data_IF_713714166693
#
_entry.id   IF_713714166693
#
_cell.length_a   1.000
_cell.length_b   1.000
_cell.length_c   1.000
_cell.angle_alpha   90.00
_cell.angle_beta   90.00
_cell.angle_gamma   90.00
#
_symmetry.space_group_name_H-M   'P 1'
#
loop_
_entity.id
_entity.type
_entity.pdbx_description
1 polymer ?
#
# COMPACT_ATOMS: atom_id res chain seq x y z
N UNK A 1 19.68 -11.41 8.70
CA UNK A 1 19.65 -11.40 9.80
C UNK A 1 18.56 -11.97 9.69
N UNK A 2 18.18 -13.24 10.15
CA UNK A 2 16.85 -14.43 10.00
C UNK A 2 15.68 -13.58 10.89
N UNK A 3 14.46 -12.91 9.91
CA UNK A 3 13.24 -12.83 10.41
C UNK A 3 12.58 -14.35 11.08
N UNK A 4 12.16 -14.13 11.96
CA UNK A 4 11.20 -15.46 12.67
C UNK A 4 10.04 -14.70 12.38
N UNK A 5 9.36 -15.89 11.62
CA UNK A 5 7.94 -15.58 11.25
C UNK A 5 7.22 -15.98 11.84
N UNK A 6 6.40 -15.18 12.95
CA UNK A 6 5.78 -14.98 14.15
C UNK A 6 4.23 -15.95 13.61
N UNK A 7 3.81 -17.00 13.59
CA UNK A 7 2.43 -17.32 13.48
C UNK A 7 1.35 -17.29 14.31
N UNK A 8 0.91 -15.94 14.16
CA UNK A 8 -0.56 -15.81 15.51
C UNK A 8 -1.77 -16.56 14.36
N UNK A 9 -2.82 -17.21 14.87
CA UNK A 9 -3.55 -17.67 14.63
C UNK A 9 -4.82 -16.43 14.80
N UNK A 10 -5.51 -16.10 14.21
CA UNK A 10 -6.50 -14.98 13.84
C UNK A 10 -7.76 -16.07 12.99
N UNK A 11 -9.08 -15.62 13.92
CA UNK A 11 -10.40 -15.97 13.66
C UNK A 11 -10.41 -15.69 12.80
N UNK A 12 -11.69 -16.20 11.25
CA UNK A 12 -12.00 -15.17 10.23
C UNK A 12 -13.07 -14.48 10.96
N UNK A 13 -12.97 -13.89 10.35
CA UNK A 13 -14.23 -12.41 10.17
C UNK A 13 -15.14 -12.96 9.00
N UNK A 14 -16.40 -13.40 8.83
CA UNK A 14 -17.16 -13.60 7.81
C UNK A 14 -17.83 -12.33 7.36
N UNK A 15 -17.51 -11.48 6.41
CA UNK A 15 -18.14 -10.58 5.44
C UNK A 15 -18.74 -11.37 4.54
N UNK A 16 -20.24 -11.26 4.86
CA UNK A 16 -21.01 -11.32 3.59
C UNK A 16 -21.52 -10.33 2.41
N UNK A 17 -20.51 -10.36 1.52
CA UNK A 17 -21.05 -9.78 0.00
C UNK A 17 -22.22 -9.69 -0.71
N UNK A 18 -22.95 -9.35 -1.26
CA UNK A 18 -24.26 -9.51 -1.96
C UNK A 18 -23.21 -9.32 -3.03
N UNK A 19 -22.88 -10.33 -4.28
CA UNK A 19 -22.51 -10.35 -5.25
C UNK A 19 -23.11 -9.44 -6.33
N UNK A 20 -22.70 -8.42 -7.20
CA UNK A 20 -23.25 -7.68 -8.21
C UNK A 20 -22.34 -8.84 -9.63
N UNK A 21 -23.04 -9.35 -10.56
CA UNK A 21 -22.15 -9.81 -11.04
C UNK A 21 -21.63 -8.75 -12.65
N UNK A 22 -20.66 -7.94 -12.41
CA UNK A 22 -20.36 -6.91 -13.48
C UNK A 22 -19.24 -7.99 -14.63
N UNK A 23 -19.80 -8.00 -15.37
CA UNK A 23 -19.52 -9.03 -16.55
C UNK A 23 -17.96 -8.30 -17.04
N UNK A 24 -17.32 -8.92 -16.84
CA UNK A 24 -15.83 -8.70 -17.51
C UNK A 24 -15.87 -9.44 -19.03
N UNK A 25 -15.00 -7.98 -19.42
CA UNK A 25 -14.38 -8.69 -20.88
C UNK A 25 -13.84 -10.00 -21.11
N UNK A 26 -14.45 -10.76 -21.60
CA UNK A 26 -14.21 -12.38 -22.22
C UNK A 26 -12.49 -11.88 -22.95
N UNK A 27 -11.65 -12.81 -21.91
CA UNK A 27 -10.37 -13.52 -22.38
C UNK A 27 -9.22 -13.14 -22.01
N UNK A 28 -8.49 -12.20 -20.84
CA UNK A 28 -7.24 -12.26 -20.16
C UNK A 28 -7.26 -13.25 -19.32
N UNK A 29 -6.57 -13.82 -19.84
CA UNK A 29 -6.11 -14.93 -18.47
C UNK A 29 -5.06 -14.13 -17.51
N UNK A 30 -5.79 -14.05 -16.04
CA UNK A 30 -4.91 -13.58 -14.70
C UNK A 30 -3.47 -14.46 -15.03
N UNK A 31 -2.48 -13.55 -14.83
CA UNK A 31 -1.29 -14.15 -14.63
C UNK A 31 -1.13 -15.25 -13.32
N UNK A 32 -0.12 -16.45 -13.58
CA UNK A 32 -0.31 -17.23 -12.71
C UNK A 32 1.27 -17.54 -12.25
N UNK A 33 2.01 -17.02 -12.97
CA UNK A 33 3.89 -16.54 -12.40
C UNK A 33 4.38 -15.16 -11.97
N UNK A 34 5.24 -15.03 -11.15
CA UNK A 34 5.61 -13.58 -10.74
C UNK A 34 6.44 -13.19 -12.28
N UNK A 35 6.48 -13.91 -13.17
CA UNK A 35 7.20 -13.41 -14.38
C UNK A 35 6.14 -12.75 -14.82
N UNK A 36 5.27 -13.26 -15.48
CA UNK A 36 4.08 -12.80 -16.00
C UNK A 36 3.33 -11.66 -15.47
N UNK A 37 3.43 -11.85 -14.23
CA UNK A 37 2.93 -10.31 -13.42
C UNK A 37 3.63 -9.57 -13.70
N UNK A 38 5.13 -9.45 -13.65
CA UNK A 38 6.03 -8.48 -13.76
C UNK A 38 5.84 -8.03 -14.96
N UNK A 39 5.60 -8.57 -16.49
CA UNK A 39 5.33 -8.37 -17.45
C UNK A 39 4.04 -7.27 -17.58
N UNK A 40 2.91 -7.85 -17.18
CA UNK A 40 1.84 -7.01 -16.59
C UNK A 40 1.97 -5.49 -16.00
N UNK A 41 2.85 -5.51 -14.44
CA UNK A 41 2.92 -5.07 -14.15
C UNK A 41 3.55 -3.49 -14.97
N UNK A 42 5.05 -4.42 -15.28
CA UNK A 42 5.40 -3.17 -16.30
C UNK A 42 4.73 -2.32 -17.47
N UNK A 43 3.56 -2.70 -18.40
CA UNK A 43 2.89 -2.00 -19.11
C UNK A 43 1.69 -0.92 -18.46
N UNK A 44 1.57 -1.24 -17.04
CA UNK A 44 0.79 -0.05 -16.21
C UNK A 44 1.78 0.56 -15.21
N UNK A 45 2.94 0.92 -16.15
CA UNK A 45 3.59 2.02 -15.17
C UNK A 45 4.11 1.60 -14.57
N UNK A 46 4.54 0.11 -13.51
CA UNK A 46 5.02 -0.50 -11.98
C UNK A 46 6.15 -0.91 -12.73
N UNK A 47 7.44 -0.26 -12.32
CA UNK A 47 8.75 -0.66 -12.80
C UNK A 47 9.53 -1.67 -11.43
N UNK A 48 10.54 -2.45 -11.65
CA UNK A 48 11.84 -2.84 -10.64
C UNK A 48 11.59 -4.50 -10.76
N UNK A 49 10.87 -4.61 -11.69
CA UNK A 49 10.67 -6.38 -11.41
C UNK A 49 12.00 -7.01 -11.88
N UNK A 50 12.60 -7.33 -11.18
CA UNK A 50 13.95 -8.15 -11.90
C UNK A 50 13.71 -9.64 -12.55
N UNK A 51 14.63 -10.31 -13.25
CA UNK A 51 14.12 -12.05 -13.24
C UNK A 51 14.62 -12.09 -11.89
N UNK A 52 15.82 -12.04 -11.41
CA UNK A 52 16.06 -12.62 -10.18
C UNK A 52 15.30 -12.35 -8.98
N UNK A 53 14.72 -11.08 -8.78
CA UNK A 53 13.05 -11.08 -8.22
C UNK A 53 12.31 -11.85 -8.19
N UNK A 54 11.75 -12.22 -8.98
CA UNK A 54 10.81 -13.14 -9.37
C UNK A 54 11.38 -14.33 -9.46
N UNK A 55 12.25 -15.01 -9.94
CA UNK A 55 12.68 -16.35 -9.41
C UNK A 55 12.98 -16.27 -8.19
N UNK A 56 13.20 -15.50 -6.82
CA UNK A 56 13.72 -15.80 -6.03
C UNK A 56 12.12 -15.64 -4.97
N UNK A 57 11.15 -14.76 -5.40
CA UNK A 57 10.05 -15.12 -5.23
C UNK A 57 8.99 -16.09 -5.10
N UNK A 58 9.61 -16.94 -6.71
CA UNK A 58 8.75 -17.58 -7.16
C UNK A 58 9.14 -19.12 -6.11
N UNK A 59 10.29 -19.46 -6.02
CA UNK A 59 10.94 -20.42 -5.11
C UNK A 59 10.63 -20.20 -3.60
N UNK A 60 10.31 -18.85 -3.20
CA UNK A 60 9.61 -18.56 -1.83
C UNK A 60 8.53 -18.97 -1.81
N UNK A 61 7.45 -18.69 -2.26
CA UNK A 61 5.68 -19.14 -2.80
C UNK A 61 5.87 -20.87 -3.02
N UNK A 62 7.15 -21.66 -3.26
CA UNK A 62 7.04 -23.14 -3.57
C UNK A 62 6.93 -23.85 -2.17
N UNK A 63 7.33 -23.24 -0.98
CA UNK A 63 7.33 -23.98 0.39
C UNK A 63 6.89 -22.96 1.19
N UNK A 64 6.14 -22.15 0.94
CA UNK A 64 4.72 -21.79 1.38
C UNK A 64 3.87 -23.39 2.17
N UNK A 65 3.54 -22.66 3.19
CA UNK A 65 2.28 -23.83 3.26
C UNK A 65 1.02 -23.61 2.39
N UNK A 66 0.28 -25.06 2.10
CA UNK A 66 -0.93 -24.83 1.22
C UNK A 66 -2.13 -23.81 1.67
N UNK A 67 -2.02 -23.29 3.38
CA UNK A 67 -3.21 -22.85 3.94
C UNK A 67 -2.97 -21.58 3.60
N UNK A 68 -1.97 -21.05 2.85
CA UNK A 68 -1.43 -19.79 3.10
C UNK A 68 -1.75 -19.16 1.59
N UNK A 69 -3.21 -18.39 1.85
CA UNK A 69 -3.24 -17.85 0.38
C UNK A 69 -2.87 -16.46 0.08
N UNK A 70 -1.36 -16.44 -0.07
CA UNK A 70 -1.14 -15.03 -0.81
C UNK A 70 -1.29 -15.15 -2.28
N UNK A 71 -1.83 -14.13 -2.72
CA UNK A 71 -1.36 -13.37 -4.26
C UNK A 71 0.02 -13.25 -4.27
N UNK A 72 0.61 -14.29 -5.82
CA UNK A 72 1.66 -13.58 -6.22
C UNK A 72 1.75 -12.32 -6.66
N UNK A 73 0.57 -11.91 -7.28
CA UNK A 73 0.35 -10.37 -7.71
C UNK A 73 0.70 -9.31 -6.61
N UNK A 74 0.07 -9.93 -5.52
CA UNK A 74 0.17 -8.64 -4.29
C UNK A 74 1.19 -8.87 -3.45
N UNK A 75 2.04 -10.30 -3.53
CA UNK A 75 3.53 -10.21 -3.23
C UNK A 75 4.58 -9.65 -4.28
N UNK A 76 4.36 -9.31 -5.43
CA UNK A 76 5.25 -8.96 -6.30
C UNK A 76 5.66 -7.50 -6.10
N UNK A 77 3.81 -6.41 -5.69
CA UNK A 77 3.83 -5.55 -5.40
C UNK A 77 4.17 -5.17 -3.97
N UNK A 78 4.02 -5.45 -3.37
CA UNK A 78 4.52 -5.74 -2.10
C UNK A 78 6.24 -5.52 -2.13
N UNK A 79 6.91 -6.44 -2.47
CA UNK A 79 8.10 -6.75 -2.57
C UNK A 79 8.85 -5.17 -3.43
N UNK A 80 8.01 -4.55 -4.67
CA UNK A 80 8.36 -3.48 -5.39
C UNK A 80 7.90 -2.10 -4.54
N UNK A 81 7.03 -2.09 -3.82
CA UNK A 81 6.68 -1.11 -2.99
C UNK A 81 6.96 -0.55 -1.94
N UNK A 82 7.62 -1.36 -0.86
CA UNK A 82 8.10 -1.07 0.33
C UNK A 82 9.34 -0.36 0.75
N UNK A 83 9.85 0.17 -0.51
CA UNK A 83 11.28 1.00 -0.16
C UNK A 83 12.36 0.56 0.07
N UNK A 84 13.53 1.14 0.70
CA UNK A 84 14.46 0.95 1.16
C UNK A 84 15.35 1.70 2.20
N UNK A 85 16.43 1.18 2.57
CA UNK A 85 17.16 1.78 3.56
C UNK A 85 18.71 2.72 2.40
N UNK A 86 18.42 4.28 2.59
CA UNK A 86 19.81 4.48 1.70
C UNK A 86 20.35 5.30 2.49
N UNK A 87 21.96 4.51 2.40
CA UNK A 87 23.18 4.60 2.67
C UNK A 87 23.31 5.75 2.86
N UNK A 88 23.12 6.93 1.76
CA UNK A 88 23.47 8.19 1.78
C UNK A 88 23.05 8.96 2.34
N UNK A 89 21.83 8.70 2.33
CA UNK A 89 20.49 9.64 3.57
C UNK A 89 20.62 9.07 4.87
N UNK A 90 21.49 8.03 4.92
CA UNK A 90 21.00 7.19 6.32
C UNK A 90 19.76 6.63 6.92
N UNK A 91 19.07 7.14 6.04
CA UNK A 91 17.63 6.41 6.24
C UNK A 91 17.04 6.00 5.14
N UNK A 92 15.57 5.36 5.66
CA UNK A 92 14.33 4.68 4.95
C UNK A 92 14.01 5.34 3.67
N UNK A 93 14.45 4.97 2.47
CA UNK A 93 13.73 6.11 1.61
C UNK A 93 12.63 5.47 0.76
N UNK A 94 11.41 6.27 0.06
CA UNK A 94 10.28 5.43 -0.16
C UNK A 94 10.98 4.56 -1.90
N UNK A 95 9.58 4.07 -2.28
CA UNK A 95 9.89 3.01 -3.81
C UNK A 95 10.10 4.05 -4.72
N UNK A 96 10.83 4.12 -6.19
CA UNK A 96 10.39 4.52 -7.03
C UNK A 96 9.80 4.33 -8.19
N UNK A 97 9.17 3.32 -7.57
CA UNK A 97 8.95 1.76 -8.66
C UNK A 97 7.06 2.26 -9.54
N UNK A 98 6.39 3.36 -8.81
CA UNK A 98 5.62 3.58 -9.44
C UNK A 98 4.07 2.68 -8.50
N UNK A 99 4.28 2.31 -7.14
CA UNK A 99 3.73 1.57 -6.42
C UNK A 99 4.47 1.65 -4.79
N UNK A 100 4.15 2.19 -3.60
CA UNK A 100 3.95 1.90 -2.52
C UNK A 100 3.32 0.85 -1.79
N UNK A 101 3.83 0.22 -1.37
CA UNK A 101 3.50 -0.83 0.08
C UNK A 101 4.13 -0.94 1.25
N UNK A 102 3.48 -0.79 2.82
CA UNK A 102 3.81 -0.94 4.24
C UNK A 102 3.36 -1.65 5.11
N UNK A 103 4.04 -2.07 5.78
CA UNK A 103 2.97 -2.55 6.74
C UNK A 103 2.21 -2.05 7.74
N UNK A 104 0.97 -2.33 7.69
CA UNK A 104 0.25 -1.27 8.52
C UNK A 104 0.16 -2.05 10.27
N UNK A 105 1.27 -3.13 10.45
CA UNK A 105 2.05 -3.41 11.79
C UNK A 105 3.05 -2.51 11.89
N UNK A 106 3.53 -1.46 12.03
CA UNK A 106 4.34 -0.59 11.94
C UNK A 106 5.34 -0.73 13.24
N UNK A 107 6.11 -0.40 12.91
CA UNK A 107 7.89 -0.99 13.91
C UNK A 107 8.09 0.44 14.41
N UNK A 108 7.78 1.63 13.46
CA UNK A 108 8.03 2.54 14.20
C UNK A 108 7.15 3.85 13.77
N UNK A 109 6.28 3.66 15.28
CA UNK A 109 4.77 3.91 15.62
C UNK A 109 5.12 5.76 15.81
N UNK A 110 6.09 6.19 15.83
CA UNK A 110 6.34 7.59 16.22
C UNK A 110 6.44 8.49 14.69
N UNK A 111 7.05 7.74 13.37
CA UNK A 111 6.94 8.04 12.47
C UNK A 111 5.61 8.03 11.12
N UNK A 112 5.17 6.83 11.36
CA UNK A 112 4.25 6.47 10.60
C UNK A 112 3.37 7.17 9.91
N UNK A 113 2.81 8.02 10.31
CA UNK A 113 2.03 8.77 8.77
C UNK A 113 3.08 9.97 8.11
N UNK A 114 4.14 9.92 9.02
CA UNK A 114 4.76 11.03 7.69
C UNK A 114 5.67 9.88 6.89
N UNK A 115 5.63 8.60 7.20
CA UNK A 115 5.95 7.42 6.16
C UNK A 115 5.25 7.24 4.97
N UNK A 116 4.07 7.32 5.74
CA UNK A 116 2.84 7.16 4.80
C UNK A 116 3.19 8.49 3.99
N UNK A 117 2.35 9.63 4.29
CA UNK A 117 2.70 10.44 2.85
C UNK A 117 3.97 10.54 2.31
N UNK A 118 4.96 9.91 2.81
CA UNK A 118 6.53 10.38 2.01
C UNK A 118 6.46 9.36 0.69
N UNK A 119 6.19 7.84 1.44
CA UNK A 119 5.32 7.13 0.24
C UNK A 119 4.58 7.27 -0.79
N UNK A 120 2.93 7.89 -0.22
CA UNK A 120 2.40 8.56 -1.36
C UNK A 120 2.74 9.34 -2.40
N UNK A 121 3.43 10.21 -1.75
CA UNK A 121 4.23 11.68 -2.05
C UNK A 121 5.58 10.88 -3.63
N UNK A 122 5.78 10.06 -3.21
CA UNK A 122 6.57 9.04 -4.00
C UNK A 122 6.09 8.62 -5.11
N UNK A 123 4.72 8.39 -5.11
CA UNK A 123 4.11 7.68 -6.42
C UNK A 123 4.21 9.05 -7.36
N UNK A 124 3.87 10.44 -7.06
CA UNK A 124 4.10 11.32 -8.02
C UNK A 124 4.83 12.89 -7.72
N UNK A 125 5.81 12.90 -7.30
CA UNK A 125 6.80 13.52 -6.62
C UNK A 125 6.56 15.31 -7.47
N UNK A 126 5.85 15.59 -7.85
CA UNK A 126 5.47 16.51 -8.93
C UNK A 126 4.27 16.65 -8.56
N UNK A 127 3.23 15.98 -8.38
CA UNK A 127 1.83 16.37 -8.23
C UNK A 127 1.22 16.47 -6.87
N UNK A 128 1.90 15.26 -5.82
CA UNK A 128 1.55 15.12 -4.30
C UNK A 128 3.69 15.76 -3.69
N UNK A 129 3.59 16.69 -3.85
CA UNK A 129 4.06 17.23 -3.48
C UNK A 129 4.19 17.60 -1.75
N UNK A 130 4.37 16.64 -0.89
CA UNK A 130 3.61 17.26 0.56
C UNK A 130 4.89 17.90 1.15
N UNK A 131 5.00 18.95 1.98
CA UNK A 131 5.91 19.56 2.72
C UNK A 131 5.47 19.93 4.32
N UNK A 132 6.12 20.20 5.11
CA UNK A 132 6.15 20.73 6.21
C UNK A 132 5.30 19.78 7.08
N UNK A 133 5.49 18.14 6.86
CA UNK A 133 4.74 17.24 7.83
C UNK A 133 4.87 17.10 9.41
N UNK A 134 3.86 17.46 10.01
CA UNK A 134 4.13 17.06 11.51
C UNK A 134 3.23 15.91 12.36
N UNK A 135 3.66 15.65 12.81
CA UNK A 135 3.11 14.75 13.78
C UNK A 135 2.85 15.04 15.31
N UNK A 136 1.19 15.54 15.49
CA UNK A 136 1.14 16.00 16.97
C UNK A 136 0.42 14.21 17.73
N UNK A 137 1.17 14.21 18.66
CA UNK A 137 1.13 12.91 19.57
C UNK A 137 1.03 13.01 21.02
N UNK A 138 0.64 14.67 21.64
CA UNK A 138 0.47 15.14 22.53
C UNK A 138 -0.97 14.23 23.41
N UNK A 139 -1.58 14.14 22.77
CA UNK A 139 -3.50 13.14 23.18
C UNK A 139 -3.01 11.55 23.02
N UNK A 140 -1.72 11.00 22.76
CA UNK A 140 -1.40 9.50 22.74
C UNK A 140 -1.34 9.20 24.35
N UNK A 141 -1.86 7.73 24.53
CA UNK A 141 -1.53 7.33 26.00
C UNK A 141 -0.23 6.08 25.18
N UNK A 142 0.64 6.27 25.07
CA UNK A 142 1.81 5.62 24.83
C UNK A 142 1.85 3.93 25.68
N UNK A 143 1.17 3.90 26.98
CA UNK A 143 1.46 2.77 28.02
C UNK A 143 0.11 1.97 27.64
N UNK A 144 -0.89 2.87 26.98
CA UNK A 144 -2.16 1.90 26.99
C UNK A 144 -2.57 1.80 25.20
N UNK A 145 -1.40 2.16 24.48
CA UNK A 145 -1.62 2.33 22.73
C UNK A 145 -2.85 2.71 22.27
N UNK A 146 -3.49 3.93 23.24
CA UNK A 146 -4.84 4.76 22.90
C UNK A 146 -4.66 5.77 22.86
N UNK A 147 -5.40 6.82 21.69
CA UNK A 147 -5.46 8.39 22.10
C UNK A 147 -5.77 8.42 20.37
N UNK A 148 -5.25 9.81 19.96
CA UNK A 148 -5.56 10.64 19.19
C UNK A 148 -4.01 11.05 18.65
N UNK A 149 -3.76 10.79 17.20
CA UNK A 149 -2.72 11.87 16.58
C UNK A 149 -3.72 12.83 15.66
N UNK A 150 -2.52 14.27 15.39
CA UNK A 150 -3.21 14.95 14.25
C UNK A 150 -1.48 14.81 13.38
N UNK A 151 -2.09 14.66 11.80
CA UNK A 151 -1.17 14.93 11.33
C UNK A 151 -1.38 16.03 10.23
N UNK A 152 -0.73 17.28 10.36
CA UNK A 152 -0.52 18.27 9.30
C UNK A 152 1.01 18.43 8.25
N UNK A 153 0.40 18.90 7.17
CA UNK A 153 1.19 18.69 6.07
C UNK A 153 0.57 20.06 4.98
N UNK A 154 1.57 20.93 4.13
CA UNK A 154 1.58 21.57 3.30
C UNK A 154 1.22 20.97 2.29
N UNK A 155 0.08 21.45 1.11
CA UNK A 155 0.13 20.98 -0.38
C UNK A 155 -0.17 22.06 -1.20
N UNK A 156 0.53 22.49 -2.47
CA UNK A 156 -0.12 23.11 -2.86
C UNK A 156 -0.47 24.60 -2.37
N UNK A 157 0.29 25.21 -1.17
CA UNK A 157 0.02 26.33 -0.74
C UNK A 157 -1.18 26.44 0.25
N UNK A 158 -1.84 25.03 0.60
CA UNK A 158 -2.69 25.11 1.63
C UNK A 158 -2.12 24.33 2.77
N UNK A 159 -2.86 24.16 3.91
CA UNK A 159 -2.13 23.53 4.98
C UNK A 159 -4.01 22.34 5.38
N UNK A 160 -3.52 21.07 5.20
CA UNK A 160 -3.77 20.22 5.41
C UNK A 160 -3.90 19.12 7.18
N UNK A 161 -5.03 18.63 7.64
CA UNK A 161 -4.95 17.97 8.30
C UNK A 161 -5.89 16.38 8.58
N UNK A 162 -4.79 15.52 8.61
CA UNK A 162 -5.53 14.20 8.87
C UNK A 162 -5.66 14.01 10.65
N UNK A 163 -6.54 13.28 11.13
CA UNK A 163 -6.84 12.34 11.89
C UNK A 163 -6.57 11.04 12.19
N UNK A 164 -5.85 10.85 12.80
CA UNK A 164 -5.54 9.08 13.21
C UNK A 164 -5.98 8.99 14.47
N UNK A 165 -6.60 7.67 14.96
CA UNK A 165 -6.94 6.86 16.32
C UNK A 165 -5.53 6.14 16.51
N UNK A 166 -5.02 6.14 17.58
CA UNK A 166 -3.82 5.05 17.93
C UNK A 166 -4.27 3.96 18.33
N UNK A 167 -4.50 2.52 17.78
CA UNK A 167 -4.65 1.43 17.84
C UNK A 167 -3.13 0.30 18.11
N UNK A 168 -2.35 0.63 19.07
CA UNK A 168 -1.22 -0.09 19.49
C UNK A 168 -0.53 0.42 18.33
N UNK A 169 0.27 -0.49 17.39
CA UNK A 169 1.19 -0.30 16.64
C UNK A 169 0.76 -0.45 15.03
N UNK A 170 -0.66 -0.74 14.86
CA UNK A 170 -1.54 -0.13 13.60
C UNK A 170 -1.69 0.88 13.13
N UNK A 171 -1.85 0.93 11.76
CA UNK A 171 -2.00 2.25 10.48
C UNK A 171 -3.67 2.06 11.05
N UNK A 172 -3.92 3.36 11.31
CA UNK A 172 -5.48 3.65 11.00
C UNK A 172 -5.79 3.76 9.59
N UNK A 173 -6.60 3.23 9.11
CA UNK A 173 -6.56 3.57 7.28
C UNK A 173 -7.78 4.68 7.41
N UNK A 174 -7.91 5.07 8.40
CA UNK A 174 -9.11 6.01 7.95
C UNK A 174 -8.12 7.15 7.59
N UNK A 175 -6.89 7.49 8.39
CA UNK A 175 -6.10 8.68 7.77
C UNK A 175 -6.03 8.61 6.12
N UNK A 176 -5.64 6.88 5.47
CA UNK A 176 -5.05 6.97 4.09
C UNK A 176 -6.64 7.49 3.42
N UNK A 177 -7.90 7.25 4.15
CA UNK A 177 -9.30 7.79 3.30
C UNK A 177 -9.08 9.09 3.22
N UNK A 178 -9.02 9.47 4.79
CA UNK A 178 -8.73 11.10 4.60
C UNK A 178 -7.85 11.54 3.58
N UNK A 179 -6.70 10.95 3.59
CA UNK A 179 -5.58 11.94 2.23
C UNK A 179 -6.49 11.93 1.06
N UNK A 180 -7.29 9.99 0.71
CA UNK A 180 -7.67 10.21 -0.70
C UNK A 180 -9.02 11.15 -1.23
N UNK A 181 -9.64 11.55 -0.31
CA UNK A 181 -10.40 12.48 -0.37
C UNK A 181 -10.26 13.73 -0.16
N UNK A 182 -9.07 14.04 0.22
CA UNK A 182 -7.81 15.32 0.08
C UNK A 182 -7.94 15.79 -1.74
N UNK A 183 -6.57 14.36 -1.66
CA UNK A 183 -5.99 14.22 -2.99
C UNK A 183 -7.22 14.19 -4.36
N UNK A 184 -8.03 13.79 -3.87
CA UNK A 184 -9.47 13.84 -5.44
C UNK A 184 -10.28 15.05 -5.25
N UNK A 185 -9.83 16.02 -4.32
CA UNK A 185 -10.39 17.19 -4.73
C UNK A 185 -9.75 18.35 -5.29
N UNK A 186 -8.30 18.43 -4.99
CA UNK A 186 -7.25 19.44 -5.64
C UNK A 186 -6.51 18.34 -6.88
N UNK A 187 -6.77 17.36 -6.68
CA UNK A 187 -6.29 16.59 -8.69
C UNK A 187 -7.67 16.35 -9.83
N UNK A 188 -7.13 16.55 -11.17
CA UNK A 188 -7.90 16.31 -12.24
C UNK A 188 -8.23 14.49 -12.32
N UNK A 189 -9.09 14.11 -11.91
CA UNK A 189 -9.36 12.97 -12.08
C UNK A 189 -8.67 11.34 -11.53
N UNK A 190 -7.53 12.18 -11.15
CA UNK A 190 -6.54 10.83 -10.15
C UNK A 190 -6.93 10.82 -8.77
N UNK A 191 -6.75 9.53 -8.20
CA UNK A 191 -6.83 9.03 -6.74
C UNK A 191 -6.08 8.01 -5.95
N UNK A 192 -5.78 7.55 -4.85
CA UNK A 192 -5.19 6.44 -4.59
C UNK A 192 -6.17 5.48 -4.30
N UNK A 193 -5.82 4.51 -5.23
CA UNK A 193 -5.93 3.10 -4.81
C UNK A 193 -5.47 2.22 -3.98
N UNK A 194 -5.85 1.27 -3.32
CA UNK A 194 -5.93 0.37 -2.76
C UNK A 194 -5.78 -1.23 -2.65
N UNK A 195 -4.75 -1.75 -2.43
CA UNK A 195 -5.28 -3.45 -2.22
C UNK A 195 -4.26 -3.89 -1.21
N UNK A 196 -4.33 -5.10 -0.67
CA UNK A 196 -3.35 -5.71 0.12
C UNK A 196 -2.94 -7.52 -0.24
N UNK A 197 -1.96 -7.20 0.47
CA UNK A 197 -1.56 -9.03 -0.39
C UNK A 197 -2.28 -9.91 0.84
N UNK A 198 -3.40 -9.76 1.50
CA UNK A 198 -4.14 -10.85 1.80
C UNK A 198 -3.84 -10.88 3.52
N UNK A 199 -2.64 -10.38 4.38
CA UNK A 199 -2.11 -10.53 5.53
C UNK A 199 -1.97 -8.84 5.85
N UNK A 200 -0.91 -8.51 5.79
CA UNK A 200 -0.96 -6.77 6.96
C UNK A 200 -0.47 -5.91 6.07
N UNK A 201 0.29 -5.82 4.66
CA UNK A 201 0.72 -5.03 3.96
C UNK A 201 0.04 -4.60 3.27
N UNK A 202 -0.17 -3.08 3.18
CA UNK A 202 -1.47 -2.12 2.11
C UNK A 202 -0.39 -1.28 0.76
N UNK A 203 -0.71 -1.73 0.03
CA UNK A 203 -0.37 -1.39 -1.57
C UNK A 203 -1.39 -0.42 -1.96
N UNK A 204 -0.36 0.67 -2.58
CA UNK A 204 -1.03 2.01 -2.84
C UNK A 204 -0.91 2.44 -4.17
N UNK A 205 -1.70 3.28 -4.97
CA UNK A 205 -1.48 3.30 -6.12
C UNK A 205 -2.13 4.61 -6.26
N UNK A 206 -1.28 5.72 -6.86
CA UNK A 206 -1.77 6.96 -7.41
C UNK A 206 -2.43 7.13 -8.87
N UNK A 207 -3.36 7.09 -9.32
CA UNK A 207 -4.02 6.66 -10.86
C UNK A 207 -5.72 7.16 -10.92
N UNK A 208 -5.66 7.29 -12.48
CA UNK A 208 -7.12 7.53 -12.59
C UNK A 208 -7.92 6.27 -12.39
N UNK A 209 -9.38 6.66 -12.71
CA UNK A 209 -10.40 4.93 -12.75
C UNK A 209 -9.92 4.21 -13.98
N UNK A 210 -9.98 4.70 -14.89
CA UNK A 210 -9.76 3.88 -16.08
C UNK A 210 -8.82 2.92 -15.85
N UNK A 211 -7.47 3.65 -15.72
CA UNK A 211 -6.38 2.75 -15.42
C UNK A 211 -6.43 1.72 -14.35
N UNK A 212 -7.48 1.91 -13.21
CA UNK A 212 -7.53 1.23 -12.02
C UNK A 212 -8.80 -0.17 -12.88
N UNK A 213 -9.47 -0.08 -13.48
CA UNK A 213 -10.53 -1.04 -14.33
C UNK A 213 -9.40 -1.38 -15.42
N UNK A 214 -8.69 -1.06 -15.85
CA UNK A 214 -7.63 -1.79 -16.56
C UNK A 214 -7.08 -2.99 -16.06
N UNK A 215 -6.08 -2.32 -14.53
CA UNK A 215 -5.50 -2.94 -13.83
C UNK A 215 -6.20 -4.03 -13.75
N UNK A 216 -6.92 -4.29 -12.64
CA UNK A 216 -7.97 -5.31 -11.93
C UNK A 216 -8.41 -5.97 -13.24
N UNK A 217 -8.89 -5.95 -14.58
CA UNK A 217 -9.52 -6.48 -15.59
C UNK A 217 -7.93 -7.46 -15.98
N UNK A 218 -6.75 -7.33 -16.10
CA UNK A 218 -5.84 -7.84 -16.32
C UNK A 218 -5.13 -8.82 -14.95
N UNK A 219 -5.27 -8.05 -13.75
CA UNK A 219 -4.25 -8.77 -12.88
C UNK A 219 -5.27 -9.92 -12.22
N UNK A 220 -6.67 -9.26 -11.85
CA UNK A 220 -7.46 -10.22 -11.09
C UNK A 220 -7.44 -9.40 -9.87
N UNK A 221 -6.76 -8.42 -9.34
CA UNK A 221 -6.27 -8.03 -8.13
C UNK A 221 -7.50 -6.88 -7.80
N UNK A 222 -8.16 -6.88 -6.83
CA UNK A 222 -9.47 -5.75 -6.47
C UNK A 222 -9.21 -4.83 -6.11
N UNK A 223 -9.24 -3.34 -6.45
CA UNK A 223 -8.64 -2.07 -6.38
C UNK A 223 -9.88 -1.49 -5.36
N UNK A 224 -9.55 -1.12 -3.80
CA UNK A 224 -10.67 0.01 -3.48
C UNK A 224 -10.01 1.54 -3.20
N UNK A 225 -11.06 2.20 -3.03
CA UNK A 225 -11.05 3.76 -3.34
C UNK A 225 -10.70 4.08 -1.86
N UNK A 226 -11.36 3.00 -0.52
CA UNK A 226 -11.46 3.41 1.01
C UNK A 226 -12.07 2.06 1.38
N UNK A 227 -11.02 2.27 2.38
CA UNK A 227 -11.38 1.17 3.74
C UNK A 227 -12.53 1.26 4.29
#
# INVERSE_FOLDING_TARGET
MKKVLSLLLLLPFCFGGCGVESGSPAGAKTPETFAAFAEVFSRYGIQGASPQLTETLEESFRTLPPEVLLSKGAALLTALGEGGYDPDAKAWAPSQNGVYAFDMEVSDVGGMYARFLAGVSALAPDELAFENIREDTSKVDWENGTGKRTVTFEWQGEEFTLEAEMQSDWFDLRAANQLNKIIRRHTSGKQLFFTWDGYQECIVFYRDKEWADAFEAETGLELVESF
#
